data_IF_562114214591
#
_entry.id   IF_562114214591
#
_cell.length_a   1.000
_cell.length_b   1.000
_cell.length_c   1.000
_cell.angle_alpha   90.00
_cell.angle_beta   90.00
_cell.angle_gamma   90.00
#
_symmetry.space_group_name_H-M   'P 1'
#
loop_
_entity.id
_entity.type
_entity.pdbx_description
1 polymer ?
#
# COMPACT_ATOMS: atom_id res chain seq x y z
N UNK A 1 -7.06 -10.96 -7.35
CA UNK A 1 -5.29 -11.16 -6.34
C UNK A 1 -4.49 -11.64 -7.38
N UNK A 2 -3.15 -10.98 -6.81
CA UNK A 2 -1.68 -10.60 -8.00
C UNK A 2 -0.70 -12.22 -7.25
N UNK A 3 -0.07 -12.45 -8.14
CA UNK A 3 0.96 -13.70 -7.97
C UNK A 3 1.88 -12.80 -8.10
N UNK A 4 3.28 -13.64 -7.72
CA UNK A 4 4.48 -12.99 -8.10
C UNK A 4 5.56 -14.28 -8.43
N UNK A 5 6.23 -14.18 -9.16
CA UNK A 5 7.58 -15.32 -9.52
C UNK A 5 8.52 -14.91 -8.75
N UNK A 6 8.73 -14.13 -8.00
CA UNK A 6 10.02 -13.63 -7.44
C UNK A 6 10.04 -13.73 -5.80
N UNK A 7 11.12 -14.42 -5.19
CA UNK A 7 11.19 -14.77 -3.80
C UNK A 7 11.26 -13.37 -3.03
N UNK A 8 10.28 -13.26 -2.12
CA UNK A 8 10.91 -11.72 -1.50
C UNK A 8 11.60 -12.09 -0.35
N UNK A 9 13.15 -11.13 -0.57
CA UNK A 9 14.21 -11.84 0.56
C UNK A 9 13.60 -10.83 2.18
N UNK A 10 14.35 -11.65 2.98
CA UNK A 10 14.00 -11.61 4.45
C UNK A 10 12.87 -12.07 5.02
N UNK A 11 12.84 -11.78 6.38
CA UNK A 11 11.56 -12.23 7.25
C UNK A 11 10.70 -11.20 7.35
N UNK A 12 9.46 -11.10 6.66
CA UNK A 12 8.61 -10.46 6.98
C UNK A 12 7.87 -10.10 8.03
N UNK A 13 7.26 -8.73 8.42
CA UNK A 13 6.74 -8.82 9.82
C UNK A 13 5.67 -9.07 10.09
N UNK A 14 4.41 -9.75 10.55
CA UNK A 14 3.02 -9.70 10.21
C UNK A 14 2.29 -8.76 9.83
N UNK A 15 2.45 -7.89 10.00
CA UNK A 15 1.98 -6.16 9.90
C UNK A 15 2.72 -5.78 8.93
N UNK A 16 1.89 -4.83 8.10
CA UNK A 16 1.66 -4.30 6.89
C UNK A 16 1.09 -3.12 6.90
N UNK A 17 1.99 -1.55 6.92
CA UNK A 17 1.55 -0.12 6.78
C UNK A 17 1.59 0.26 5.71
N UNK A 18 0.36 0.13 4.58
CA UNK A 18 0.43 0.60 3.24
C UNK A 18 -0.07 2.25 3.13
N UNK A 19 1.01 2.84 2.95
CA UNK A 19 0.44 4.31 2.57
C UNK A 19 0.20 4.94 1.37
N UNK A 20 -0.48 5.41 1.27
CA UNK A 20 -0.78 5.87 -0.57
C UNK A 20 -1.13 7.23 0.02
N UNK A 21 -0.96 8.17 -1.00
CA UNK A 21 -0.59 9.55 -0.88
C UNK A 21 -2.03 10.60 -1.15
N UNK A 22 -3.06 10.22 -0.30
CA UNK A 22 -4.31 10.80 0.08
C UNK A 22 -3.77 11.99 1.49
N UNK A 23 -4.41 12.86 0.99
CA UNK A 23 -4.46 13.88 2.16
C UNK A 23 -4.05 14.14 3.21
N UNK A 24 -4.94 12.73 4.04
CA UNK A 24 -5.19 12.39 5.41
C UNK A 24 -3.73 12.10 5.58
N UNK A 25 -3.24 11.72 4.88
CA UNK A 25 -1.98 10.56 4.70
C UNK A 25 -1.04 11.23 6.43
N UNK A 26 -0.55 12.15 6.82
CA UNK A 26 -0.53 12.81 7.75
C UNK A 26 -0.93 12.40 9.20
N UNK A 27 -2.46 12.90 8.90
CA UNK A 27 -2.91 12.42 10.68
C UNK A 27 -3.23 11.05 10.50
N UNK A 28 -3.39 10.13 9.37
CA UNK A 28 -3.39 8.83 9.35
C UNK A 28 -2.23 8.08 9.96
N UNK A 29 -1.15 8.88 9.93
CA UNK A 29 0.39 8.24 10.03
C UNK A 29 0.64 8.55 11.55
N UNK A 30 0.21 9.49 12.06
CA UNK A 30 -0.06 10.32 13.63
C UNK A 30 -0.76 9.09 14.21
N UNK A 31 -2.21 9.14 14.00
CA UNK A 31 -3.00 8.08 14.49
C UNK A 31 -2.41 6.48 14.48
N UNK A 32 -1.89 5.98 13.57
CA UNK A 32 -1.49 4.24 13.53
C UNK A 32 -0.02 4.64 14.66
N UNK A 33 0.64 5.16 14.20
CA UNK A 33 2.33 5.16 15.40
C UNK A 33 1.23 5.35 16.80
N UNK A 34 0.30 5.96 17.22
CA UNK A 34 -0.43 6.38 18.31
C UNK A 34 -0.47 4.79 18.87
N UNK A 35 -0.93 4.29 17.90
CA UNK A 35 -1.61 2.50 18.35
C UNK A 35 -0.41 1.81 18.63
N UNK A 36 0.38 2.04 17.45
CA UNK A 36 1.54 0.89 17.75
C UNK A 36 3.00 1.45 18.71
N UNK A 37 3.01 2.52 19.56
CA UNK A 37 3.40 2.99 20.72
C UNK A 37 3.10 2.39 21.63
N UNK A 38 4.62 1.72 22.62
CA UNK A 38 4.43 1.21 23.48
C UNK A 38 5.88 0.97 24.27
N UNK A 39 5.64 1.18 25.21
CA UNK A 39 7.01 0.29 25.78
C UNK A 39 8.06 -0.46 24.60
N UNK A 40 9.23 -0.55 24.35
CA UNK A 40 10.21 -0.94 23.33
C UNK A 40 9.41 -2.67 22.82
N UNK A 41 9.34 -3.49 24.31
CA UNK A 41 9.09 -5.15 24.35
C UNK A 41 7.26 -5.29 23.51
N UNK A 42 6.58 -4.09 23.92
CA UNK A 42 5.05 -3.88 23.45
C UNK A 42 4.62 -3.54 22.03
N UNK A 43 5.98 -2.41 21.57
CA UNK A 43 5.68 -1.90 20.57
C UNK A 43 4.87 -3.00 19.16
N UNK A 44 4.64 -2.22 18.71
CA UNK A 44 3.46 -3.39 17.10
C UNK A 44 4.66 -3.20 15.92
N UNK A 45 5.27 -4.49 16.05
CA UNK A 45 6.37 -4.66 14.81
C UNK A 45 5.77 -4.42 13.27
N UNK A 46 5.87 -3.64 12.99
CA UNK A 46 5.24 -3.72 11.35
C UNK A 46 6.21 -3.31 10.42
N UNK A 47 5.91 -3.85 8.51
CA UNK A 47 7.00 -3.62 7.57
C UNK A 47 5.85 -2.25 7.33
N UNK A 48 6.88 -1.28 6.17
CA UNK A 48 5.98 -0.04 5.85
C UNK A 48 6.37 -0.75 3.94
N UNK A 49 4.56 -0.28 3.29
CA UNK A 49 4.48 -0.40 1.74
C UNK A 49 4.25 1.30 1.50
N UNK A 50 5.19 1.71 0.61
CA UNK A 50 5.16 2.94 0.12
C UNK A 50 4.79 2.88 -0.93
N UNK A 51 3.12 3.98 -1.40
CA UNK A 51 3.02 4.08 -2.35
C UNK A 51 3.64 5.09 -3.29
N UNK A 52 3.90 5.35 -4.35
CA UNK A 52 4.27 6.76 -5.24
C UNK A 52 4.79 7.23 -4.53
N UNK A 53 4.66 8.88 -3.79
CA UNK A 53 5.56 9.77 -3.23
C UNK A 53 5.29 9.46 -2.01
N UNK A 54 4.42 8.70 -1.37
CA UNK A 54 4.71 8.30 0.14
C UNK A 54 5.66 8.11 0.71
N UNK A 55 6.52 7.41 -0.02
CA UNK A 55 8.28 7.39 -0.04
C UNK A 55 8.82 8.62 1.02
N UNK A 56 8.43 9.73 0.53
CA UNK A 56 9.14 10.68 1.06
C UNK A 56 8.16 11.24 2.51
N UNK A 57 7.34 10.43 2.74
CA UNK A 57 6.77 10.79 4.02
C UNK A 57 6.95 10.03 5.30
N UNK A 58 7.72 8.85 5.23
CA UNK A 58 8.45 7.90 6.05
C UNK A 58 9.48 7.41 5.45
N UNK A 59 10.78 7.23 6.21
CA UNK A 59 11.92 6.91 5.32
C UNK A 59 12.24 5.45 5.42
N UNK A 60 11.66 4.87 6.62
CA UNK A 60 12.09 3.29 7.02
C UNK A 60 10.85 2.64 6.30
N UNK A 61 10.83 2.75 4.95
CA UNK A 61 10.43 1.78 3.77
C UNK A 61 10.95 0.49 3.43
N UNK A 62 10.41 -0.51 3.33
CA UNK A 62 10.48 -1.65 3.25
C UNK A 62 10.10 -2.41 1.32
N UNK A 63 9.21 -2.01 1.57
CA UNK A 63 8.63 -2.11 -0.12
C UNK A 63 8.21 -0.51 -0.58
N UNK A 64 8.52 -0.53 -2.04
CA UNK A 64 7.94 0.62 -2.72
C UNK A 64 7.23 0.17 -3.87
N UNK A 65 5.97 0.63 -4.47
CA UNK A 65 5.45 0.11 -5.57
C UNK A 65 4.65 1.22 -6.13
N UNK A 66 3.97 1.09 -7.24
CA UNK A 66 3.17 1.70 -8.13
C UNK A 66 2.13 0.98 -9.10
N UNK A 67 1.08 1.40 -9.70
CA UNK A 67 0.70 0.84 -10.38
C UNK A 67 0.79 1.66 -11.81
N UNK A 68 1.38 2.25 -11.87
CA UNK A 68 1.37 3.16 -13.31
C UNK A 68 2.47 3.01 -13.72
N UNK A 69 3.17 1.27 -13.77
CA UNK A 69 3.63 0.97 -14.85
C UNK A 69 5.40 1.76 -15.24
N UNK A 70 5.42 2.37 -16.87
CA UNK A 70 6.73 2.63 -17.73
C UNK A 70 7.02 3.93 -16.63
N UNK A 71 6.47 4.86 -16.42
CA UNK A 71 6.04 6.27 -15.91
C UNK A 71 6.93 6.52 -14.96
N UNK A 72 6.33 4.87 -13.96
CA UNK A 72 7.80 4.78 -12.76
C UNK A 72 8.76 4.68 -12.75
N UNK A 73 9.50 4.31 -14.14
CA UNK A 73 11.00 3.50 -13.90
C UNK A 73 12.15 4.81 -13.63
N UNK A 74 11.46 5.79 -14.27
CA UNK A 74 12.61 6.94 -13.22
C UNK A 74 13.17 6.84 -12.02
N UNK A 75 11.67 6.83 -11.48
CA UNK A 75 12.02 7.32 -9.72
C UNK A 75 11.65 5.47 -9.34
N UNK A 76 11.87 4.43 -9.67
CA UNK A 76 12.40 3.30 -9.20
C UNK A 76 13.53 3.80 -9.47
N UNK A 77 14.33 3.97 -10.53
CA UNK A 77 15.47 3.99 -10.39
C UNK A 77 16.60 4.69 -9.54
N UNK A 78 15.25 5.73 -9.25
CA UNK A 78 16.38 6.60 -8.47
C UNK A 78 15.96 6.44 -6.83
N UNK A 79 15.37 5.72 -6.69
CA UNK A 79 14.80 4.91 -5.17
C UNK A 79 16.39 3.61 -4.85
N UNK A 80 16.71 3.31 -6.13
CA UNK A 80 17.76 2.49 -6.00
C UNK A 80 18.96 3.07 -5.27
N UNK A 81 19.18 3.92 -5.71
CA UNK A 81 20.30 4.58 -5.57
C UNK A 81 20.48 4.90 -3.99
N UNK A 82 19.09 5.75 -3.31
CA UNK A 82 18.64 6.18 -2.19
C UNK A 82 18.43 5.36 -1.14
N UNK A 83 17.75 4.07 -1.32
CA UNK A 83 17.38 3.00 -1.07
C UNK A 83 17.46 1.70 -0.81
N UNK A 84 18.76 1.38 -0.62
CA UNK A 84 19.62 0.14 -0.39
C UNK A 84 18.75 -1.26 -0.42
N UNK A 85 18.29 -1.01 0.54
CA UNK A 85 16.97 -2.33 1.01
C UNK A 85 15.61 -2.17 0.61
N UNK A 86 15.31 -1.82 -0.20
CA UNK A 86 13.77 -1.19 -0.74
C UNK A 86 13.20 -1.87 -1.92
N UNK A 87 12.54 -2.93 -1.42
CA UNK A 87 12.45 -3.97 -2.57
C UNK A 87 11.13 -3.06 -3.29
N UNK A 88 11.32 -3.12 -4.79
CA UNK A 88 10.28 -1.92 -5.85
C UNK A 88 9.59 -2.97 -6.36
N UNK A 89 8.03 -2.77 -6.39
CA UNK A 89 7.17 -3.73 -6.94
C UNK A 89 6.27 -3.20 -8.24
N UNK A 90 6.05 -3.95 -8.96
CA UNK A 90 5.08 -3.25 -10.22
C UNK A 90 4.40 -4.72 -10.89
N UNK A 91 3.03 -4.23 -11.48
CA UNK A 91 2.45 -5.04 -12.06
C UNK A 91 2.78 -5.68 -13.64
N UNK A 92 3.91 -4.40 -14.05
CA UNK A 92 4.21 -4.57 -15.23
C UNK A 92 5.37 -6.26 -15.49
N UNK A 93 5.52 -6.97 -16.54
CA UNK A 93 6.43 -7.71 -17.01
C UNK A 93 7.88 -7.04 -16.94
N UNK A 94 8.93 -8.09 -16.77
CA UNK A 94 10.76 -7.67 -16.42
C UNK A 94 10.85 -6.14 -17.09
N UNK A 95 11.08 -5.47 -15.93
CA UNK A 95 11.58 -3.84 -16.68
C UNK A 95 12.49 -3.38 -15.52
N UNK A 96 13.33 -2.23 -15.60
CA UNK A 96 14.29 -1.94 -15.47
C UNK A 96 13.74 -0.98 -14.51
N UNK A 97 14.78 -1.24 -12.73
CA UNK A 97 14.43 -0.44 -11.72
C UNK A 97 13.57 -1.07 -10.67
N UNK A 98 12.55 -1.48 -11.37
CA UNK A 98 11.68 -2.55 -10.45
C UNK A 98 12.73 -4.41 -9.63
N UNK A 99 12.34 -4.71 -9.03
CA UNK A 99 12.48 -5.86 -8.28
C UNK A 99 11.54 -7.07 -8.41
N UNK A 100 10.63 -6.97 -8.05
CA UNK A 100 9.39 -7.79 -7.81
C UNK A 100 8.44 -7.25 -8.94
N UNK A 101 7.67 -8.27 -9.58
CA UNK A 101 7.01 -8.73 -10.48
C UNK A 101 5.45 -9.58 -10.04
N UNK A 102 4.73 -8.79 -10.21
CA UNK A 102 3.21 -9.05 -10.01
C UNK A 102 2.19 -9.37 -11.37
N UNK A 103 1.71 -10.28 -11.49
CA UNK A 103 0.53 -11.07 -12.13
C UNK A 103 -0.78 -11.16 -11.79
N UNK A 104 -1.78 -10.10 -12.35
CA UNK A 104 -3.24 -10.97 -11.75
C UNK A 104 -3.52 -12.74 -12.19
N UNK A 105 -3.90 -13.05 -11.44
CA UNK A 105 -4.17 -14.13 -11.39
C UNK A 105 -5.48 -14.69 -12.03
N UNK A 106 -6.45 -13.62 -12.91
CA UNK A 106 -8.05 -14.15 -13.24
C UNK A 106 -8.14 -13.37 -14.77
N UNK A 107 -7.20 -12.36 -14.68
CA UNK A 107 -7.09 -10.82 -16.03
C UNK A 107 -5.97 -11.00 -16.68
N UNK A 108 -5.89 -10.21 -17.85
CA UNK A 108 -4.51 -9.74 -18.09
C UNK A 108 -4.22 -8.61 -17.44
N UNK A 109 -2.94 -8.58 -17.29
CA UNK A 109 -2.26 -7.13 -16.71
C UNK A 109 -2.83 -5.71 -17.02
N UNK A 110 -2.63 -5.93 -18.72
CA UNK A 110 -3.56 -4.57 -18.75
C UNK A 110 -5.07 -4.24 -19.13
N UNK A 111 -5.46 -5.24 -18.27
CA UNK A 111 -6.76 -5.10 -17.61
C UNK A 111 -7.57 -4.68 -16.27
N UNK A 112 -5.80 -4.63 -15.60
CA UNK A 112 -6.35 -4.63 -14.62
C UNK A 112 -6.75 -2.94 -14.19
N UNK A 113 -7.58 -2.71 -13.20
CA UNK A 113 -8.59 -1.45 -13.14
C UNK A 113 -8.59 -0.86 -11.92
N UNK A 114 -7.80 -1.00 -10.88
CA UNK A 114 -7.72 -0.82 -9.82
C UNK A 114 -6.43 0.38 -9.57
N UNK A 115 -6.19 1.03 -8.05
CA UNK A 115 -5.25 2.00 -7.98
C UNK A 115 -4.16 1.38 -6.93
N UNK A 116 -3.19 2.49 -7.08
CA UNK A 116 -1.66 1.62 -6.60
C UNK A 116 -1.67 1.22 -4.93
N UNK A 117 -2.83 1.75 -4.41
CA UNK A 117 -3.10 1.36 -2.91
C UNK A 117 -3.39 -0.26 -3.14
N UNK A 118 -4.78 -0.56 -3.89
CA UNK A 118 -5.35 -1.52 -3.99
C UNK A 118 -3.92 -2.63 -4.78
N UNK A 119 -3.27 -2.08 -5.67
CA UNK A 119 -2.29 -2.77 -5.97
C UNK A 119 -1.29 -3.63 -4.78
N UNK A 120 -0.82 -2.43 -4.09
CA UNK A 120 0.13 -2.60 -2.96
C UNK A 120 -0.58 -4.01 -1.73
N UNK A 121 -1.95 -3.52 -1.82
CA UNK A 121 -2.78 -4.47 -0.99
C UNK A 121 -2.80 -6.01 -1.08
N UNK A 122 -3.15 -6.23 -2.71
CA UNK A 122 -3.34 -7.57 -3.15
C UNK A 122 -1.57 -7.91 -3.33
N UNK A 123 -0.80 -6.97 -3.30
CA UNK A 123 0.69 -7.79 -3.34
C UNK A 123 0.97 -8.34 -2.12
N UNK A 124 0.46 -7.59 -0.82
CA UNK A 124 0.40 -7.92 0.83
C UNK A 124 -0.17 -8.66 1.19
N UNK A 125 -1.31 -9.13 0.32
CA UNK A 125 -2.00 -10.52 0.40
C UNK A 125 -1.05 -11.73 -0.15
N UNK A 126 -0.55 -11.29 -1.45
CA UNK A 126 -0.12 -12.22 -2.41
C UNK A 126 1.15 -12.47 -1.19
N UNK A 127 2.18 -11.76 -0.76
CA UNK A 127 3.12 -11.94 0.13
C UNK A 127 2.60 -12.51 1.50
N UNK A 128 1.72 -12.60 2.03
CA UNK A 128 1.33 -13.15 2.82
C UNK A 128 0.90 -12.69 4.48
N UNK A 129 1.17 -11.12 4.45
CA UNK A 129 0.74 -10.73 5.11
C UNK A 129 -0.30 -11.18 6.42
N UNK A 130 -0.44 -10.53 7.64
CA UNK A 130 -1.61 -11.44 8.20
C UNK A 130 -2.22 -10.27 8.55
N UNK A 131 -1.81 -8.81 8.75
CA UNK A 131 -2.86 -7.60 8.80
C UNK A 131 -2.15 -6.68 7.86
N UNK A 132 -3.09 -5.90 7.13
CA UNK A 132 -2.51 -4.58 6.18
C UNK A 132 -3.46 -3.80 6.40
N UNK A 133 -2.35 -2.57 7.06
CA UNK A 133 -3.30 -1.11 7.56
C UNK A 133 -3.17 -0.13 6.15
N UNK A 134 -4.27 0.52 5.80
CA UNK A 134 -4.12 1.76 4.85
C UNK A 134 -3.84 2.64 5.74
N UNK A 135 -3.23 3.89 5.41
CA UNK A 135 -2.96 5.19 5.66
C UNK A 135 -2.91 5.99 4.45
N UNK A 136 -3.74 6.95 4.45
CA UNK A 136 -3.74 7.98 3.23
C UNK A 136 -4.18 7.18 1.78
N UNK A 137 -5.24 6.16 1.67
CA UNK A 137 -6.03 5.89 1.02
C UNK A 137 -7.53 6.16 1.04
N UNK A 138 -7.78 7.44 0.74
CA UNK A 138 -9.29 7.22 1.19
C UNK A 138 -10.28 6.93 0.27
N UNK A 139 -9.90 6.65 -0.73
CA UNK A 139 -10.73 6.56 -2.18
C UNK A 139 -11.63 7.88 -2.25
N UNK A 140 -11.25 9.44 -1.94
CA UNK A 140 -12.43 10.29 -2.07
C UNK A 140 -11.60 11.51 -3.16
N UNK A 141 -12.50 12.47 -3.43
CA UNK A 141 -11.74 13.87 -3.98
C UNK A 141 -10.58 14.97 -3.14
N UNK A 142 -10.44 14.44 -1.67
CA UNK A 142 -9.45 15.57 -1.00
C UNK A 142 -8.14 15.53 -1.67
N UNK A 143 -7.57 15.22 -2.62
CA UNK A 143 -6.66 15.69 -3.21
C UNK A 143 -5.31 15.08 -2.26
N UNK A 144 -4.07 14.66 -2.48
CA UNK A 144 -2.91 14.65 -2.18
C UNK A 144 -2.39 15.30 -1.22
N UNK A 145 -1.68 14.65 -0.14
CA UNK A 145 -0.85 15.06 0.71
C UNK A 145 -0.17 16.13 0.56
N UNK A 146 0.71 16.21 -0.63
CA UNK A 146 1.65 17.31 -1.28
C UNK A 146 0.76 18.46 -2.03
N UNK A 147 0.10 18.55 -2.20
CA UNK A 147 -0.88 19.17 -3.27
C UNK A 147 -1.74 20.55 -2.96
N UNK A 148 -1.52 21.25 -3.18
CA UNK A 148 -2.42 22.62 -2.49
C UNK A 148 -4.11 21.96 -2.85
N UNK A 149 -4.71 22.52 -1.23
CA UNK A 149 -6.14 21.70 -1.49
C UNK A 149 -6.98 21.68 -2.52
N UNK A 150 -7.75 20.70 -3.01
CA UNK A 150 -8.78 20.54 -3.78
C UNK A 150 -8.70 20.19 -5.36
N UNK A 151 -8.17 19.30 -5.33
CA UNK A 151 -8.31 17.85 -6.65
C UNK A 151 -7.74 16.85 -6.56
N UNK A 152 -8.37 16.10 -5.76
CA UNK A 152 -8.22 14.58 -5.82
C UNK A 152 -8.72 13.98 -6.73
N UNK A 153 -7.99 12.71 -7.18
CA UNK A 153 -8.52 12.22 -8.49
C UNK A 153 -10.10 11.73 -8.42
N UNK A 154 -10.37 11.67 -9.28
CA UNK A 154 -12.11 11.30 -9.95
C UNK A 154 -11.84 9.43 -9.82
N UNK A 155 -12.08 8.72 -8.88
CA UNK A 155 -12.25 7.09 -9.05
C UNK A 155 -13.22 6.64 -9.93
N UNK A 156 -12.79 5.98 -10.47
CA UNK A 156 -13.73 5.42 -11.40
C UNK A 156 -14.67 4.23 -10.70
N UNK A 157 -16.17 3.85 -11.14
CA UNK A 157 -16.71 3.09 -10.37
C UNK A 157 -15.71 1.48 -10.72
N UNK A 158 -15.00 0.85 -11.90
CA UNK A 158 -14.71 -0.47 -11.35
C UNK A 158 -13.20 0.23 -10.31
N UNK A 159 -12.74 0.90 -10.09
CA UNK A 159 -11.92 1.17 -8.61
C UNK A 159 -12.68 0.60 -7.67
N UNK A 160 -13.95 1.39 -7.54
CA UNK A 160 -14.32 0.94 -6.13
C UNK A 160 -15.07 -0.62 -6.07
N UNK A 161 -15.49 -0.86 -7.19
CA UNK A 161 -16.28 -2.60 -6.99
C UNK A 161 -14.95 -3.25 -6.62
N UNK A 162 -13.53 -3.15 -7.30
CA UNK A 162 -12.62 -3.67 -6.92
C UNK A 162 -11.94 -3.84 -5.52
N UNK A 163 -12.06 -3.05 -5.13
CA UNK A 163 -12.42 -2.69 -3.36
C UNK A 163 -13.38 -2.94 -2.57
N UNK A 164 -14.78 -3.38 -3.22
CA UNK A 164 -15.89 -4.17 -2.33
C UNK A 164 -15.80 -5.93 -3.21
N UNK A 165 -15.20 -6.27 -3.98
CA UNK A 165 -14.99 -7.65 -4.15
C UNK A 165 -13.99 -7.93 -3.54
N UNK A 166 -12.62 -7.09 -3.09
CA UNK A 166 -12.06 -7.64 -2.34
C UNK A 166 -12.27 -7.30 -0.68
N UNK A 167 -12.81 -7.06 -0.20
CA UNK A 167 -13.88 -6.85 1.10
C UNK A 167 -14.93 -8.31 1.35
N UNK A 168 -15.35 -8.50 0.54
CA UNK A 168 -15.95 -9.91 0.44
C UNK A 168 -15.66 -11.03 0.55
N UNK A 169 -13.87 -10.77 0.13
CA UNK A 169 -12.96 -11.94 0.66
C UNK A 169 -12.95 -12.31 2.59
N UNK A 170 -13.01 -10.87 3.05
CA UNK A 170 -13.11 -11.15 4.31
C UNK A 170 -11.46 -10.74 4.65
N UNK A 171 -10.63 -9.95 3.72
CA UNK A 171 -9.09 -9.97 4.61
C UNK A 171 -8.87 -9.29 5.89
N UNK A 172 -7.36 -9.27 5.99
CA UNK A 172 -7.56 -9.12 7.23
C UNK A 172 -6.93 -7.36 6.81
N UNK A 173 -7.59 -6.75 6.19
CA UNK A 173 -7.21 -5.40 5.67
C UNK A 173 -8.14 -4.28 7.22
N UNK A 174 -7.44 -3.35 7.37
CA UNK A 174 -8.24 -2.05 8.03
C UNK A 174 -7.82 -1.12 7.46
N UNK A 175 -8.37 0.08 7.59
CA UNK A 175 -8.10 1.25 6.85
C UNK A 175 -8.16 2.77 7.97
N UNK A 176 -7.53 3.52 7.98
CA UNK A 176 -7.52 4.87 8.82
C UNK A 176 -8.48 5.88 8.62
N UNK A 177 -8.99 5.89 7.47
CA UNK A 177 -9.74 7.23 7.18
C UNK A 177 -10.35 6.74 5.32
N UNK A 178 -11.43 7.49 5.06
CA UNK A 178 -12.29 7.87 4.07
C UNK A 178 -13.53 6.60 3.94
N UNK A 179 -13.86 6.24 2.61
CA UNK A 179 -14.54 5.48 1.96
C UNK A 179 -13.44 3.83 2.48
N UNK A 180 -12.60 3.53 2.58
CA UNK A 180 -11.81 2.44 2.31
C UNK A 180 -12.09 2.18 4.01
N UNK A 181 -11.85 3.14 4.71
CA UNK A 181 -12.62 2.46 6.37
C UNK A 181 -13.75 2.54 6.74
N UNK A 182 -14.80 2.85 5.55
CA UNK A 182 -15.88 2.74 5.91
C UNK A 182 -16.13 0.67 5.32
N UNK A 183 -15.53 0.68 4.69
CA UNK A 183 -15.61 -0.84 3.96
C UNK A 183 -15.11 -1.79 4.85
N UNK A 184 -13.52 -1.26 5.33
CA UNK A 184 -12.93 -2.53 6.46
C UNK A 184 -12.99 -2.02 7.88
N UNK A 185 -13.08 -0.92 8.17
CA UNK A 185 -12.75 -0.17 9.58
C UNK A 185 -12.07 0.00 9.97
N UNK A 186 -11.79 0.20 10.89
CA UNK A 186 -10.46 0.76 11.56
C UNK A 186 -9.56 0.03 12.51
N UNK A 187 -8.28 0.40 12.48
CA UNK A 187 -7.20 -0.72 13.03
C UNK A 187 -7.65 -0.59 14.37
N UNK A 188 -7.55 -1.70 15.59
CA UNK A 188 -7.38 -1.62 17.01
C UNK A 188 -5.84 -2.04 17.44
N UNK A 189 -5.59 -1.67 18.23
CA UNK A 189 -4.55 -2.21 19.01
C UNK A 189 -4.84 -3.48 19.71
N UNK A 190 -5.66 -4.33 19.60
CA UNK A 190 -6.03 -5.62 19.73
C UNK A 190 -6.05 -6.12 18.70
N UNK A 191 -6.76 -5.40 17.62
CA UNK A 191 -6.69 -6.32 16.23
C UNK A 191 -5.14 -6.55 15.94
N UNK A 192 -4.26 -5.42 15.56
CA UNK A 192 -2.63 -5.18 15.85
C UNK A 192 -1.62 -6.71 16.45
N UNK A 193 -2.69 -6.54 17.67
CA UNK A 193 -2.11 -7.91 18.38
C UNK A 193 -2.55 -9.67 18.38
N UNK A 194 -3.33 -9.58 17.49
CA UNK A 194 -4.27 -10.71 17.25
C UNK A 194 -2.74 -11.60 16.30
#
# INVERSE_FOLDING_TARGET
>A
MLKTKNKIPGKLSSTVLIMGDGQRLPQDMHHFLGICCGPKSEGIRHDVFAVNRSINFYGNCRHWGTADGEEAIYQAVQLRLQHRYLLRHTLLPEIAGFDIFWEPVDIPAEDWRGNSALFATEACLGMGYKRIVLAGCPMNRSGHWYAPYYSGPEWTNEAYERWERLEETKPPIKSMSGWTKKLFGEPTKEWLKS
#
